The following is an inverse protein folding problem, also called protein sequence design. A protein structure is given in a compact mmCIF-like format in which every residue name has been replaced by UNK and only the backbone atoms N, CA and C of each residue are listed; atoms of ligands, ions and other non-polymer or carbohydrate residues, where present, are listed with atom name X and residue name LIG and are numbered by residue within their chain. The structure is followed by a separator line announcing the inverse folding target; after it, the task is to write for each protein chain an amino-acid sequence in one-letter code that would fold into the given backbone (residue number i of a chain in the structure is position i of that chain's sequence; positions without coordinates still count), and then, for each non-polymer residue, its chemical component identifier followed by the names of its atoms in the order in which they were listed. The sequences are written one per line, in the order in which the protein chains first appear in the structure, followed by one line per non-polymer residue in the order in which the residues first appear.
data_IF_749205868981
#
_entry.id   IF_749205868981
#
_cell.length_a   1.000
_cell.length_b   1.000
_cell.length_c   1.000
_cell.angle_alpha   90.00
_cell.angle_beta   90.00
_cell.angle_gamma   90.00
#
_symmetry.space_group_name_H-M   'P 1'
#
loop_
_entity.id
_entity.type
_entity.pdbx_description
1 polymer ?
#
# COMPACT_ATOMS: atom_id res chain seq x y z
N UNK A 1 14.75 -16.81 -21.81
CA UNK A 1 14.69 -15.33 -20.92
C UNK A 1 13.63 -15.74 -19.87
N UNK A 2 14.33 -15.82 -18.62
CA UNK A 2 13.17 -15.81 -17.53
C UNK A 2 11.96 -14.49 -17.68
N UNK A 3 10.84 -15.19 -17.54
CA UNK A 3 9.25 -14.19 -16.66
C UNK A 3 9.00 -14.76 -15.04
N UNK A 4 9.92 -14.06 -14.52
CA UNK A 4 9.05 -14.15 -12.77
C UNK A 4 8.14 -14.68 -12.46
N UNK A 5 7.51 -15.77 -11.96
CA UNK A 5 6.79 -15.52 -10.78
C UNK A 5 7.17 -14.59 -9.87
N UNK A 6 6.05 -13.85 -10.22
CA UNK A 6 5.68 -12.61 -9.19
C UNK A 6 4.47 -13.45 -8.61
N UNK A 7 4.44 -14.68 -7.61
CA UNK A 7 3.68 -14.33 -6.48
C UNK A 7 3.33 -13.38 -5.84
N UNK A 8 2.27 -12.12 -6.12
CA UNK A 8 1.86 -11.61 -5.68
C UNK A 8 0.58 -12.19 -4.70
N UNK A 9 1.18 -12.27 -3.29
CA UNK A 9 0.38 -12.71 -2.38
C UNK A 9 -0.73 -12.03 -2.15
N UNK A 10 -2.05 -12.61 -2.17
CA UNK A 10 -3.21 -12.28 -1.90
C UNK A 10 -3.09 -12.46 -0.59
N UNK A 11 -2.77 -11.40 0.46
CA UNK A 11 -2.17 -11.30 1.67
C UNK A 11 -3.57 -10.58 2.33
N UNK A 12 -5.02 -10.97 2.84
CA UNK A 12 -5.93 -11.22 3.25
C UNK A 12 -5.99 -10.43 4.61
N UNK A 13 -5.16 -8.84 4.45
CA UNK A 13 -4.98 -8.18 5.83
C UNK A 13 -6.99 -7.53 6.06
N UNK A 14 -7.22 -8.58 6.97
CA UNK A 14 -8.41 -8.87 8.12
C UNK A 14 -7.48 -7.65 9.11
N UNK A 15 -7.54 -6.56 8.97
CA UNK A 15 -7.76 -6.02 10.56
C UNK A 15 -8.88 -4.87 10.65
N UNK A 16 -9.60 -5.14 11.71
CA UNK A 16 -10.14 -4.66 12.24
C UNK A 16 -10.79 -3.31 13.04
N UNK A 17 -11.69 -2.49 12.98
CA UNK A 17 -12.15 -1.25 13.46
C UNK A 17 -11.39 -0.67 14.09
N UNK A 18 -11.67 0.97 13.20
CA UNK A 18 -11.24 2.06 13.74
C UNK A 18 -12.04 2.89 12.85
N UNK A 19 -12.86 3.16 13.36
CA UNK A 19 -14.11 4.15 13.01
C UNK A 19 -13.35 5.65 12.28
N UNK A 20 -14.49 6.06 11.00
CA UNK A 20 -14.11 7.12 10.13
C UNK A 20 -13.84 7.56 9.12
N UNK A 21 -13.38 6.36 8.22
CA UNK A 21 -12.68 7.28 7.14
C UNK A 21 -12.39 5.67 6.29
N UNK A 22 -12.86 5.16 5.21
CA UNK A 22 -12.77 4.67 4.46
C UNK A 22 -11.39 3.81 3.97
N UNK A 23 -10.70 3.77 4.83
CA UNK A 23 -8.81 3.32 4.01
C UNK A 23 -8.80 1.51 3.87
N UNK A 24 -8.14 1.29 2.87
CA UNK A 24 -8.02 0.41 1.98
C UNK A 24 -6.27 -0.16 2.40
N UNK A 25 -5.94 -1.09 1.97
CA UNK A 25 -4.49 -1.85 2.14
C UNK A 25 -4.11 -1.43 1.03
N UNK A 26 -3.01 -1.28 0.44
CA UNK A 26 -2.56 -0.82 -1.37
C UNK A 26 -2.95 -1.79 -2.11
N UNK A 27 -3.16 -3.19 -1.94
CA UNK A 27 -3.41 -4.39 -2.42
C UNK A 27 -4.75 -4.01 -2.90
N UNK A 28 -5.73 -3.33 -2.17
CA UNK A 28 -7.17 -3.55 -1.89
C UNK A 28 -7.66 -1.94 -3.01
N UNK A 29 -6.80 -0.96 -2.71
CA UNK A 29 -6.70 0.01 -3.35
C UNK A 29 -6.10 -0.19 -4.91
N UNK A 30 -5.71 -0.97 -5.18
CA UNK A 30 -4.75 -1.69 -6.69
C UNK A 30 -5.99 -2.50 -7.39
N UNK A 31 -6.61 -3.49 -6.32
CA UNK A 31 -7.89 -3.97 -7.09
C UNK A 31 -8.97 -2.75 -7.45
N UNK A 32 -9.52 -2.07 -6.74
CA UNK A 32 -10.39 -1.06 -6.62
C UNK A 32 -10.24 0.05 -7.82
N UNK A 33 -8.61 0.32 -8.27
CA UNK A 33 -9.13 1.11 -9.66
C UNK A 33 -8.50 0.50 -10.69
N UNK A 34 -8.08 -0.93 -10.45
CA UNK A 34 -8.37 -1.95 -11.55
C UNK A 34 -6.46 -2.19 -12.10
N UNK A 35 -5.65 -1.99 -11.09
CA UNK A 35 -4.18 -2.16 -11.77
C UNK A 35 -3.85 -3.32 -10.82
N UNK A 36 -2.45 -3.71 -11.08
CA UNK A 36 -1.60 -4.59 -10.28
C UNK A 36 -1.26 -4.01 -9.00
N UNK A 37 -0.59 -4.65 -8.00
CA UNK A 37 -0.33 -4.12 -6.52
C UNK A 37 0.66 -3.51 -7.00
N UNK A 38 1.73 -4.19 -7.65
CA UNK A 38 3.15 -4.13 -8.05
C UNK A 38 3.23 -2.16 -8.95
N UNK A 39 2.14 -2.54 -9.72
CA UNK A 39 1.72 -1.10 -10.81
C UNK A 39 1.86 0.16 -9.76
N UNK A 40 0.80 -0.06 -8.60
CA UNK A 40 0.28 0.96 -7.67
C UNK A 40 1.24 1.34 -6.77
N UNK A 41 2.21 0.36 -6.19
CA UNK A 41 3.39 0.68 -5.52
C UNK A 41 4.28 1.18 -5.79
N UNK A 42 4.77 1.26 -7.31
CA UNK A 42 5.66 1.69 -8.37
C UNK A 42 5.33 3.53 -8.44
N UNK A 43 3.85 3.17 -8.58
CA UNK A 43 3.24 4.97 -8.51
C UNK A 43 3.48 5.71 -7.05
N UNK A 44 3.30 4.62 -5.82
CA UNK A 44 3.02 5.26 -4.69
C UNK A 44 4.43 6.06 -4.80
N UNK A 45 5.74 5.23 -4.77
CA UNK A 45 7.29 5.67 -4.63
C UNK A 45 7.24 6.64 -5.55
N UNK A 46 7.18 6.43 -6.91
CA UNK A 46 7.05 7.97 -7.93
C UNK A 46 6.79 8.80 -7.72
N UNK A 47 5.53 9.03 -6.96
CA UNK A 47 5.11 9.84 -6.83
C UNK A 47 5.54 10.36 -5.53
N UNK A 48 6.20 9.99 -4.73
CA UNK A 48 7.26 9.99 -3.44
C UNK A 48 5.89 9.99 -2.07
N UNK A 49 5.20 9.30 -2.22
CA UNK A 49 3.97 8.60 -0.76
C UNK A 49 4.62 7.68 -0.54
N UNK A 50 5.15 6.89 -1.11
CA UNK A 50 6.55 5.88 -0.59
C UNK A 50 7.90 6.31 -0.94
N UNK A 51 8.68 5.91 0.43
CA UNK A 51 10.28 6.35 -0.19
C UNK A 51 11.10 4.77 0.16
N UNK A 52 11.72 4.60 -0.74
CA UNK A 52 12.36 2.73 -0.67
C UNK A 52 13.59 3.50 0.02
N UNK A 53 13.94 3.23 1.38
CA UNK A 53 14.72 3.47 2.09
C UNK A 53 15.70 2.21 2.63
N UNK A 54 16.66 1.67 2.77
CA UNK A 54 17.51 0.73 2.83
C UNK A 54 16.95 -0.58 2.56
N UNK A 55 16.03 -0.75 1.51
CA UNK A 55 15.12 -1.75 1.06
C UNK A 55 13.75 -2.07 1.49
N UNK A 56 13.47 -1.25 2.51
CA UNK A 56 11.93 -1.46 3.15
C UNK A 56 11.36 0.22 2.28
N UNK A 57 10.47 -0.21 2.09
CA UNK A 57 9.51 1.01 1.94
C UNK A 57 9.19 1.83 2.88
N UNK A 58 8.80 2.94 3.05
CA UNK A 58 8.64 3.99 4.57
C UNK A 58 7.30 5.30 4.14
N UNK A 59 6.64 5.00 5.11
CA UNK A 59 5.54 6.38 4.48
C UNK A 59 6.25 7.71 4.60
N UNK A 60 6.27 8.32 3.09
CA UNK A 60 6.52 9.91 3.32
C UNK A 60 5.73 10.57 4.05
N UNK A 61 6.42 12.20 4.39
CA UNK A 61 5.31 13.14 5.15
C UNK A 61 4.58 13.99 3.77
N UNK A 62 4.43 13.11 2.79
CA UNK A 62 3.51 13.68 1.38
C UNK A 62 2.40 12.28 1.55
N UNK A 63 2.99 10.79 1.22
CA UNK A 63 2.12 10.01 1.71
C UNK A 63 1.15 10.34 2.48
N UNK A 64 1.52 10.48 3.98
CA UNK A 64 0.76 11.05 5.16
C UNK A 64 -0.08 11.96 5.03
N UNK A 65 0.29 13.21 4.79
CA UNK A 65 -0.17 14.13 3.74
C UNK A 65 -1.79 14.16 2.64
N UNK A 66 -1.65 12.53 1.88
CA UNK A 66 -2.45 12.03 1.02
C UNK A 66 -3.36 11.35 2.14
N UNK A 67 -3.61 11.22 3.46
CA UNK A 67 -4.31 10.16 3.54
C UNK A 67 -3.98 8.76 4.45
N UNK A 68 -2.50 8.55 3.44
CA UNK A 68 -1.94 7.26 4.00
C UNK A 68 -1.54 7.19 5.07
N UNK A 69 -1.54 5.85 5.66
CA UNK A 69 -1.17 5.37 7.18
C UNK A 69 -0.18 4.26 7.07
N UNK A 70 0.76 4.21 7.85
CA UNK A 70 1.73 3.42 8.21
C UNK A 70 1.25 2.32 9.14
N UNK A 71 1.12 0.86 9.46
CA UNK A 71 0.25 0.36 10.36
C UNK A 71 1.50 -1.10 10.34
N UNK A 72 1.55 -1.78 11.72
CA UNK A 72 2.73 -2.31 11.77
C UNK A 72 1.67 -3.54 12.19
N UNK A 73 0.96 -4.80 11.64
CA UNK A 73 0.07 -5.90 12.38
C UNK A 73 1.41 -6.79 12.92
N UNK A 74 1.38 -6.82 14.00
CA UNK A 74 2.35 -8.27 14.23
C UNK A 74 2.15 -9.79 13.71
N UNK A 75 1.06 -9.78 12.99
CA UNK A 75 0.99 -11.33 12.33
C UNK A 75 1.37 -10.69 10.75
N UNK A 76 0.99 -10.25 10.29
CA UNK A 76 1.23 -9.34 8.48
C UNK A 76 2.81 -8.52 8.41
N UNK A 77 3.21 -8.19 9.27
CA UNK A 77 4.06 -7.09 9.62
C UNK A 77 3.88 -5.53 8.68
N UNK A 78 4.96 -5.16 8.43
CA UNK A 78 4.84 -3.47 8.53
C UNK A 78 3.51 -3.68 6.81
N UNK A 79 2.23 -3.01 6.63
CA UNK A 79 1.61 -1.91 5.56
C UNK A 79 1.18 -0.97 4.88
N UNK A 80 0.17 -0.71 4.70
CA UNK A 80 0.15 0.67 3.78
C UNK A 80 -1.40 0.51 3.84
N UNK A 81 -2.14 1.89 4.67
CA UNK A 81 -3.12 1.98 4.23
C UNK A 81 -3.65 3.58 3.78
N UNK A 82 -4.49 3.57 2.54
CA UNK A 82 -4.74 4.70 1.69
C UNK A 82 -5.94 5.06 1.46
N UNK A 83 -6.78 6.30 1.79
CA UNK A 83 -8.38 6.49 1.64
C UNK A 83 -8.63 6.12 0.26
N UNK A 84 -9.76 5.38 0.10
CA UNK A 84 -10.07 4.88 -1.42
C UNK A 84 -10.06 6.11 -2.71
N UNK A 85 -10.43 7.13 -1.97
CA UNK A 85 -10.21 8.63 -2.77
C UNK A 85 -8.78 8.69 -3.45
N UNK A 86 -7.82 7.79 -2.68
CA UNK A 86 -6.37 8.42 -3.29
C UNK A 86 -5.98 7.85 -4.13
N UNK A 87 -5.47 8.52 -5.58
CA UNK A 87 -5.03 8.24 -6.99
C UNK A 87 -3.70 8.91 -7.19
N UNK A 88 -2.74 7.98 -7.12
CA UNK A 88 -1.69 8.39 -7.24
C UNK A 88 -1.05 8.79 -8.74
#
# INVERSE_FOLDING_TARGET
MTLEKVVSGTDEAQDDEGAGNAKLTTSKLAQKIGVKTSVLNDRLVEAGFLELRDGRSYLTAKGKQSGGEFRVSPKFGPYFLWPESLVP
#
